data_IF_238763078693
#
_entry.id   IF_238763078693
#
_cell.length_a   1.000
_cell.length_b   1.000
_cell.length_c   1.000
_cell.angle_alpha   90.00
_cell.angle_beta   90.00
_cell.angle_gamma   90.00
#
_symmetry.space_group_name_H-M   'P 1'
#
loop_
_entity.id
_entity.type
_entity.pdbx_description
1 polymer ?
#
# COMPACT_ATOMS: atom_id res chain seq x y z
N UNK A 1 -27.24 -2.15 -3.40
CA UNK A 1 -26.67 -2.85 -3.21
C UNK A 1 -24.67 -1.68 -3.11
N UNK A 2 -24.59 -2.76 -2.09
CA UNK A 2 -22.72 -1.54 -1.90
C UNK A 2 -22.02 -2.33 -2.52
N UNK A 3 -20.79 -2.11 -2.61
CA UNK A 3 -19.97 -2.68 -3.17
C UNK A 3 -18.81 -3.79 -2.26
N UNK A 4 -19.14 -3.11 -0.97
CA UNK A 4 -18.38 -3.99 0.11
C UNK A 4 -19.45 -5.70 -0.01
N UNK A 5 -20.34 -5.70 -0.03
CA UNK A 5 -20.91 -6.94 -0.31
C UNK A 5 -20.23 -7.63 -1.66
N UNK A 6 -20.01 -7.05 -2.81
CA UNK A 6 -19.55 -7.76 -3.92
C UNK A 6 -17.78 -8.35 -3.31
N UNK A 7 -17.53 -7.14 -2.79
CA UNK A 7 -15.70 -7.65 -2.13
C UNK A 7 -16.17 -8.92 -0.96
N UNK A 8 -16.85 -8.93 -0.17
CA UNK A 8 -17.27 -10.15 0.99
C UNK A 8 -17.39 -11.10 -0.05
N UNK A 9 -17.55 -11.30 -0.89
CA UNK A 9 -18.30 -12.54 -2.00
C UNK A 9 -16.87 -13.31 -2.80
N UNK A 10 -16.49 -12.13 -3.41
CA UNK A 10 -14.50 -12.16 -4.02
C UNK A 10 -14.02 -12.72 -3.23
N UNK A 11 -13.84 -12.09 -2.13
CA UNK A 11 -13.06 -12.60 -1.03
C UNK A 11 -13.32 -14.58 -0.52
N UNK A 12 -14.31 -14.67 -0.55
CA UNK A 12 -14.53 -16.10 0.12
C UNK A 12 -13.62 -17.28 -1.39
N UNK A 13 -13.42 -16.50 -2.53
CA UNK A 13 -12.35 -17.12 -3.62
C UNK A 13 -11.11 -16.83 -3.31
N UNK A 14 -11.11 -15.68 -2.48
CA UNK A 14 -9.16 -16.14 -1.99
C UNK A 14 -9.22 -16.54 -0.66
N UNK A 15 -9.84 -16.48 0.43
CA UNK A 15 -9.79 -17.44 1.40
C UNK A 15 -9.40 -19.01 0.89
N UNK A 16 -10.02 -19.73 0.22
CA UNK A 16 -10.38 -20.78 -0.24
C UNK A 16 -8.59 -21.17 -1.48
N UNK A 17 -8.06 -19.83 -1.76
CA UNK A 17 -6.85 -20.05 -2.90
C UNK A 17 -5.59 -19.91 -2.01
N UNK A 18 -6.16 -18.96 -0.99
CA UNK A 18 -4.57 -18.71 0.14
C UNK A 18 -4.68 -19.58 1.28
N UNK A 19 -5.33 -20.49 1.96
CA UNK A 19 -5.75 -21.31 2.53
C UNK A 19 -4.79 -21.26 3.73
N UNK A 20 -4.36 -22.12 4.98
CA UNK A 20 -3.08 -22.26 6.00
C UNK A 20 -2.02 -21.65 5.57
N UNK A 21 -1.79 -20.61 5.54
CA UNK A 21 -0.06 -20.19 4.96
C UNK A 21 0.23 -19.51 6.52
N UNK A 22 1.14 -19.73 7.17
CA UNK A 22 1.80 -18.74 8.11
C UNK A 22 2.86 -17.80 8.15
N UNK A 23 3.02 -16.72 7.64
CA UNK A 23 4.14 -15.58 7.07
C UNK A 23 4.74 -14.74 8.26
N UNK A 24 5.83 -14.96 8.26
CA UNK A 24 6.07 -13.73 9.10
C UNK A 24 5.79 -12.80 9.14
N UNK A 25 5.67 -11.66 10.45
CA UNK A 25 5.08 -10.09 9.98
C UNK A 25 6.38 -9.33 9.54
N UNK A 26 7.76 -10.00 10.08
CA UNK A 26 8.76 -8.79 9.39
C UNK A 26 8.92 -9.23 7.52
N UNK A 27 8.65 -8.03 6.56
CA UNK A 27 9.48 -8.10 5.22
C UNK A 27 9.91 -8.87 5.41
N UNK A 28 9.79 -9.67 3.85
CA UNK A 28 11.53 -10.72 3.79
C UNK A 28 12.08 -9.81 3.11
N UNK A 29 11.72 -8.71 2.22
CA UNK A 29 12.94 -7.58 1.55
C UNK A 29 13.50 -6.81 2.81
N UNK A 30 13.00 -6.62 3.70
CA UNK A 30 13.47 -5.26 4.50
C UNK A 30 12.61 -3.84 3.62
N UNK A 31 11.91 -3.77 2.62
CA UNK A 31 11.44 -2.69 1.87
C UNK A 31 9.85 -2.38 2.60
N UNK A 32 9.93 -0.98 2.53
CA UNK A 32 8.82 0.10 2.59
C UNK A 32 8.62 0.74 1.24
N UNK A 33 7.57 0.67 0.82
CA UNK A 33 7.02 1.35 -0.30
C UNK A 33 5.84 2.57 0.07
N UNK A 34 6.01 3.72 -0.23
CA UNK A 34 5.01 4.74 -0.25
C UNK A 34 4.80 4.82 -1.44
N UNK A 35 3.72 5.24 -1.60
CA UNK A 35 3.28 5.55 -2.68
C UNK A 35 1.13 6.09 -2.92
N UNK A 36 1.03 6.31 -4.31
CA UNK A 36 -0.67 7.05 -4.08
C UNK A 36 -1.50 5.88 -3.77
N UNK A 37 -2.60 6.21 -3.27
CA UNK A 37 -3.98 5.16 -3.44
C UNK A 37 -4.52 5.64 -4.85
N UNK A 38 -3.85 5.31 -5.71
CA UNK A 38 -4.56 5.59 -7.30
C UNK A 38 -4.97 4.23 -7.71
N UNK A 39 -6.18 4.02 -8.13
CA UNK A 39 -7.42 2.51 -7.75
C UNK A 39 -6.36 2.21 -9.59
N UNK A 40 -5.45 2.27 -9.95
CA UNK A 40 -5.29 1.73 -11.70
C UNK A 40 -3.54 1.47 -11.05
N UNK A 41 -2.84 1.60 -9.83
CA UNK A 41 -1.69 0.77 -9.19
C UNK A 41 -1.93 -0.27 -8.27
N UNK A 42 -1.85 -1.38 -9.21
CA UNK A 42 -1.57 -2.68 -8.03
C UNK A 42 -0.43 -3.14 -8.10
N UNK A 43 0.19 -2.16 -7.01
CA UNK A 43 1.51 -2.46 -5.95
C UNK A 43 2.45 -3.90 -6.37
N UNK A 44 1.86 -4.34 -5.85
CA UNK A 44 2.40 -5.88 -6.04
C UNK A 44 2.85 -6.24 -6.98
N UNK A 45 2.12 -6.49 -8.26
CA UNK A 45 1.87 -7.44 -9.42
C UNK A 45 3.38 -5.91 -10.45
N UNK A 46 2.88 -4.68 -9.71
CA UNK A 46 3.78 -3.84 -10.66
C UNK A 46 5.32 -4.07 -10.52
N UNK A 47 5.85 -4.11 -9.03
CA UNK A 47 7.52 -4.51 -8.88
C UNK A 47 7.52 -6.06 -7.97
N UNK A 48 6.71 -7.12 -8.58
CA UNK A 48 6.96 -8.79 -8.89
C UNK A 48 7.07 -9.07 -7.23
N UNK A 49 6.19 -8.29 -6.44
CA UNK A 49 6.02 -8.72 -4.55
C UNK A 49 5.74 -9.94 -4.59
N UNK A 50 6.12 -11.05 -3.83
CA UNK A 50 5.36 -11.91 -3.08
C UNK A 50 4.19 -11.47 -2.31
N UNK A 51 3.49 -12.01 -1.82
CA UNK A 51 2.96 -11.91 -0.35
C UNK A 51 3.86 -11.96 0.96
N UNK A 52 4.18 -11.17 2.00
CA UNK A 52 4.75 -10.59 2.93
C UNK A 52 6.51 -9.97 2.17
N UNK A 53 6.22 -9.46 1.10
CA UNK A 53 7.93 -9.34 0.69
C UNK A 53 7.71 -7.80 1.18
N UNK A 54 7.36 -6.80 1.24
CA UNK A 54 7.28 -5.44 1.62
C UNK A 54 6.26 -4.83 2.44
N UNK A 55 6.19 -3.56 3.63
CA UNK A 55 5.52 -2.75 3.56
C UNK A 55 4.68 -1.92 2.50
N UNK A 56 3.48 -1.87 2.64
CA UNK A 56 2.98 -0.94 0.88
C UNK A 56 2.11 0.01 1.61
N UNK A 57 2.42 1.45 2.16
CA UNK A 57 2.14 2.54 2.42
C UNK A 57 1.36 3.21 1.40
N UNK A 58 0.07 3.73 1.71
CA UNK A 58 -0.61 4.26 0.48
C UNK A 58 -1.74 5.83 0.53
N UNK A 59 -1.25 7.06 0.33
CA UNK A 59 -2.14 7.58 0.38
C UNK A 59 -2.27 8.91 -0.55
N UNK A 60 -3.27 9.76 -0.63
CA UNK A 60 -3.33 10.36 -1.84
C UNK A 60 -1.97 11.45 -2.52
N UNK A 61 -1.48 10.85 -3.56
CA UNK A 61 -0.17 11.22 -3.93
C UNK A 61 0.88 10.57 -3.55
N UNK A 62 0.72 9.84 -2.98
CA UNK A 62 2.36 9.10 -2.30
C UNK A 62 2.95 9.75 -1.51
N UNK A 63 2.56 10.97 -0.78
CA UNK A 63 2.85 11.93 -0.24
C UNK A 63 3.71 11.77 1.26
N UNK A 64 5.01 12.19 1.78
CA UNK A 64 5.36 12.13 2.94
C UNK A 64 4.74 12.99 4.19
N UNK A 65 3.71 12.21 5.08
CA UNK A 65 3.09 13.18 5.79
C UNK A 65 3.24 12.59 7.37
N UNK A 66 3.02 13.64 8.18
CA UNK A 66 3.23 12.54 9.64
C UNK A 66 2.88 11.24 10.12
N UNK A 67 1.83 10.65 9.14
CA UNK A 67 0.93 9.49 9.04
C UNK A 67 2.21 8.11 8.73
N UNK A 68 2.75 9.09 7.40
CA UNK A 68 3.35 7.89 6.41
C UNK A 68 5.01 8.32 7.75
N UNK A 69 5.39 8.89 8.18
CA UNK A 69 6.35 8.85 9.58
C UNK A 69 6.04 8.21 10.23
N UNK A 70 5.54 8.10 10.75
CA UNK A 70 5.26 7.63 12.24
C UNK A 70 4.83 5.83 11.49
N UNK A 71 4.07 5.48 10.32
CA UNK A 71 4.30 4.30 9.75
C UNK A 71 5.57 3.63 9.84
N UNK A 72 6.59 4.54 9.12
CA UNK A 72 7.64 4.24 8.65
C UNK A 72 8.31 3.96 9.58
N UNK A 73 8.14 4.96 10.71
CA UNK A 73 8.96 4.40 12.01
C UNK A 73 8.71 2.90 12.81
N UNK A 74 7.62 2.72 12.73
CA UNK A 74 7.04 1.43 12.98
C UNK A 74 7.44 -0.01 12.10
N UNK A 75 7.44 0.22 10.56
CA UNK A 75 8.15 -0.67 9.84
C UNK A 75 9.53 -0.57 10.21
N UNK A 76 10.58 0.58 10.30
CA UNK A 76 11.72 0.04 10.52
C UNK A 76 12.26 -0.27 11.76
N UNK A 77 11.72 0.30 13.20
CA UNK A 77 12.22 -0.08 14.04
C UNK A 77 11.55 -1.17 14.64
N UNK A 78 10.17 -1.52 14.63
CA UNK A 78 9.68 -2.71 14.92
C UNK A 78 9.28 -3.85 14.28
N UNK A 79 9.61 -3.56 12.85
CA UNK A 79 9.69 -4.33 12.24
C UNK A 79 10.63 -5.04 11.10
N UNK A 80 11.34 -4.23 11.01
CA UNK A 80 12.97 -4.35 10.54
C UNK A 80 13.39 -4.14 9.32
N UNK A 81 12.48 -3.45 8.47
CA UNK A 81 12.77 -2.86 7.86
C UNK A 81 13.77 -1.65 7.46
N UNK A 82 14.56 -1.64 6.38
CA UNK A 82 15.63 -0.83 6.19
C UNK A 82 16.12 0.03 4.92
N UNK A 83 15.36 -0.02 3.76
CA UNK A 83 15.02 0.60 3.02
C UNK A 83 13.71 0.76 2.36
N UNK A 84 13.54 1.98 2.20
CA UNK A 84 12.40 3.09 1.48
C UNK A 84 12.71 3.21 -0.09
N UNK A 85 11.19 2.77 -0.45
CA UNK A 85 10.90 3.24 -2.02
C UNK A 85 10.08 4.57 -1.82
N UNK A 86 9.87 5.56 -2.46
CA UNK A 86 8.91 6.43 -2.75
C UNK A 86 8.29 6.32 -4.57
N UNK A 87 7.33 5.75 -4.45
CA UNK A 87 6.77 5.83 -5.90
C UNK A 87 5.51 6.25 -5.85
N UNK A 88 6.02 7.94 -7.19
CA UNK A 88 4.66 8.09 -7.85
C UNK A 88 4.21 7.89 -8.92
N UNK A 89 2.74 8.70 -9.82
CA UNK A 89 2.60 8.13 -10.79
C UNK A 89 2.18 9.52 -11.29
N UNK A 90 2.09 8.94 -13.00
CA UNK A 90 1.68 10.05 -13.79
C UNK A 90 -0.09 9.64 -14.03
N UNK A 91 -0.45 11.39 -14.36
CA UNK A 91 -1.85 11.15 -14.54
C UNK A 91 -2.52 11.05 -12.50
N UNK A 92 -1.81 11.94 -12.32
CA UNK A 92 -1.88 11.95 -10.47
C UNK A 92 -3.45 12.81 -10.45
N UNK A 93 -4.49 12.66 -9.71
CA UNK A 93 -5.57 13.62 -9.64
C UNK A 93 -4.54 15.08 -8.74
N UNK A 94 -3.38 14.79 -7.39
CA UNK A 94 -3.08 15.36 -6.49
C UNK A 94 -2.63 16.85 -8.08
N UNK A 95 -2.24 16.61 -8.94
CA UNK A 95 -1.61 17.57 -10.16
C UNK A 95 -2.79 18.24 -10.80
N UNK A 96 -4.28 18.05 -10.53
CA UNK A 96 -5.23 18.74 -10.89
C UNK A 96 -6.07 20.00 -10.37
N UNK A 97 -5.58 20.17 -9.18
CA UNK A 97 -6.11 21.07 -7.87
C UNK A 97 -5.47 22.01 -7.28
N UNK A 98 -5.95 22.56 -6.65
CA UNK A 98 -4.95 23.50 -5.91
C UNK A 98 -5.60 23.84 -4.38
N UNK A 99 -5.30 24.08 -3.45
CA UNK A 99 -5.82 23.85 -2.57
C UNK A 99 -7.02 24.88 -2.30
N UNK A 100 -7.16 26.07 -2.96
CA UNK A 100 -7.75 27.22 -3.38
C UNK A 100 -9.19 26.39 -3.91
N UNK A 101 -9.11 25.61 -4.37
CA UNK A 101 -10.49 25.29 -5.26
C UNK A 101 -11.33 24.30 -4.04
N UNK A 102 -11.33 24.38 -3.13
CA UNK A 102 -12.06 23.77 -1.84
C UNK A 102 -12.09 24.89 -0.86
N UNK A 103 -11.86 26.10 -0.94
CA UNK A 103 -12.32 26.61 0.23
C UNK A 103 -13.47 27.71 -0.51
#
# INVERSE_FOLDING_TARGET
MSYFKSFMLANSAYVDLHGTAHLPLKPKTRVAIVTCMDSRLHVAPALGLALGDAHILRNAGGRVTDDMIRSLVISQQQMGTREIVVLHHTDCGAQTFTNQSFA
#
